data_IF_233861356896
#
_entry.id   IF_233861356896
#
_cell.length_a   1.000
_cell.length_b   1.000
_cell.length_c   1.000
_cell.angle_alpha   90.00
_cell.angle_beta   90.00
_cell.angle_gamma   90.00
#
_symmetry.space_group_name_H-M   'P 1'
#
loop_
_entity.id
_entity.type
_entity.pdbx_description
1 polymer ?
#
# COMPACT_ATOMS: atom_id res chain seq x y z
N UNK A 1 -40.14 -19.70 8.55
CA UNK A 1 -39.87 -18.62 7.17
C UNK A 1 -38.33 -18.55 6.86
N UNK A 2 -37.48 -19.67 5.80
CA UNK A 2 -36.17 -19.30 6.02
C UNK A 2 -35.35 -18.04 4.54
N UNK A 3 -35.14 -17.00 5.42
CA UNK A 3 -34.93 -15.67 4.59
C UNK A 3 -33.42 -16.38 3.81
N UNK A 4 -33.76 -16.03 2.57
CA UNK A 4 -32.86 -16.60 1.35
C UNK A 4 -31.88 -15.10 1.54
N UNK A 5 -30.86 -14.77 1.79
CA UNK A 5 -29.91 -13.66 1.49
C UNK A 5 -29.65 -13.50 0.02
N UNK A 6 -30.41 -12.44 -0.67
CA UNK A 6 -30.48 -12.60 -2.29
C UNK A 6 -28.64 -11.82 -2.23
N UNK A 7 -28.08 -12.83 -3.05
CA UNK A 7 -26.48 -12.69 -3.49
C UNK A 7 -26.80 -11.09 -4.79
N UNK A 8 -26.72 -10.49 -4.45
CA UNK A 8 -26.38 -8.87 -5.52
C UNK A 8 -25.38 -9.66 -6.19
N UNK A 9 -25.81 -9.87 -7.42
CA UNK A 9 -24.78 -9.70 -8.47
C UNK A 9 -24.07 -8.56 -8.77
N UNK A 10 -23.34 -8.11 -7.81
CA UNK A 10 -22.59 -6.87 -8.15
C UNK A 10 -21.76 -7.28 -9.18
N UNK A 11 -21.49 -6.29 -10.51
CA UNK A 11 -20.72 -6.58 -11.99
C UNK A 11 -19.45 -6.45 -11.40
N UNK A 12 -19.26 -8.25 -11.94
CA UNK A 12 -17.68 -9.02 -11.30
C UNK A 12 -16.45 -8.30 -11.48
N UNK A 13 -16.23 -7.89 -10.33
CA UNK A 13 -14.83 -6.62 -10.66
C UNK A 13 -13.73 -8.10 -11.24
N UNK A 14 -12.87 -7.54 -11.80
CA UNK A 14 -12.34 -8.97 -12.44
C UNK A 14 -11.61 -9.69 -11.06
N UNK A 15 -10.97 -9.28 -10.30
CA UNK A 15 -10.14 -9.41 -9.10
C UNK A 15 -10.69 -10.02 -7.80
N UNK A 16 -12.18 -10.42 -8.10
CA UNK A 16 -12.90 -11.04 -7.28
C UNK A 16 -13.90 -12.31 -8.06
N UNK A 17 -13.32 -12.42 -9.46
CA UNK A 17 -13.58 -13.61 -10.41
C UNK A 17 -12.32 -14.38 -10.15
N UNK A 18 -10.85 -13.92 -9.56
CA UNK A 18 -9.39 -14.07 -9.60
C UNK A 18 -9.38 -15.33 -8.30
N UNK A 19 -9.66 -14.21 -7.24
CA UNK A 19 -10.11 -14.97 -5.68
C UNK A 19 -10.57 -15.96 -6.10
N UNK A 20 -12.35 -15.79 -6.11
CA UNK A 20 -12.80 -17.07 -6.62
C UNK A 20 -12.91 -18.50 -7.03
N UNK A 21 -11.38 -17.88 -8.04
CA UNK A 21 -10.97 -19.10 -8.91
C UNK A 21 -10.08 -19.45 -7.88
N UNK A 22 -8.85 -19.02 -7.22
CA UNK A 22 -8.25 -19.52 -6.21
C UNK A 22 -8.61 -20.19 -4.84
N UNK A 23 -10.14 -19.76 -4.75
CA UNK A 23 -10.27 -20.65 -3.60
C UNK A 23 -11.27 -21.77 -4.08
N UNK A 24 -11.73 -21.79 -5.02
CA UNK A 24 -12.49 -23.23 -5.66
C UNK A 24 -10.85 -24.47 -5.97
N UNK A 25 -10.50 -23.62 -7.02
CA UNK A 25 -9.23 -24.72 -7.07
C UNK A 25 -8.16 -25.42 -6.16
N UNK A 26 -8.41 -24.23 -4.82
CA UNK A 26 -7.49 -24.78 -3.51
C UNK A 26 -8.41 -25.66 -2.46
N UNK A 27 -9.66 -25.31 -2.65
CA UNK A 27 -11.09 -25.69 -1.74
C UNK A 27 -10.69 -24.91 -0.14
N UNK A 28 -10.16 -23.88 -0.39
CA UNK A 28 -10.51 -22.56 0.44
C UNK A 28 -11.64 -22.10 0.68
N UNK A 29 -11.69 -21.86 2.46
CA UNK A 29 -13.10 -21.57 3.02
C UNK A 29 -12.06 -20.55 4.15
N UNK A 30 -13.54 -19.81 4.94
CA UNK A 30 -13.48 -19.26 6.12
C UNK A 30 -12.90 -20.35 7.29
N UNK A 31 -12.65 -21.61 6.73
CA UNK A 31 -12.39 -22.64 7.61
C UNK A 31 -11.34 -23.11 7.47
N UNK A 32 -10.20 -22.51 6.37
CA UNK A 32 -8.96 -22.95 6.43
C UNK A 32 -7.98 -21.96 7.34
N UNK A 33 -7.15 -22.97 7.58
CA UNK A 33 -6.23 -22.34 8.50
C UNK A 33 -4.72 -21.30 7.56
N UNK A 34 -4.75 -20.21 8.15
CA UNK A 34 -4.24 -19.37 7.32
C UNK A 34 -2.64 -20.02 6.83
N UNK A 35 -2.24 -20.90 7.59
CA UNK A 35 -1.16 -21.60 6.94
C UNK A 35 -1.12 -22.55 5.61
N UNK A 36 -2.61 -22.62 5.40
CA UNK A 36 -3.26 -23.42 3.68
C UNK A 36 -3.44 -22.23 3.39
N UNK A 37 -4.00 -21.17 3.68
CA UNK A 37 -4.14 -19.84 3.03
C UNK A 37 -2.74 -19.33 2.20
N UNK A 38 -1.90 -19.21 3.19
CA UNK A 38 -0.50 -18.89 3.07
C UNK A 38 0.33 -19.66 1.74
N UNK A 39 0.25 -20.66 1.73
CA UNK A 39 0.86 -21.22 0.77
C UNK A 39 0.36 -21.17 -0.87
N UNK A 40 -0.90 -20.77 -0.69
CA UNK A 40 -1.15 -19.96 -2.17
C UNK A 40 -1.07 -18.57 -2.76
N UNK A 41 -0.41 -17.90 -1.12
CA UNK A 41 -0.52 -16.28 -1.52
C UNK A 41 0.46 -16.08 -2.58
N UNK A 42 1.43 -16.41 -3.17
CA UNK A 42 2.15 -15.77 -4.21
C UNK A 42 1.62 -16.52 -5.27
N UNK A 43 0.65 -17.06 -5.49
CA UNK A 43 0.15 -17.69 -6.65
C UNK A 43 -0.99 -16.53 -7.37
N UNK A 44 -2.02 -16.18 -6.14
CA UNK A 44 -2.46 -15.20 -6.15
C UNK A 44 -1.52 -13.37 -6.19
N UNK A 45 -0.85 -13.29 -5.31
CA UNK A 45 -0.11 -12.41 -5.79
C UNK A 45 0.51 -11.96 -6.89
N UNK A 46 0.89 -13.04 -7.82
CA UNK A 46 1.22 -12.12 -9.58
C UNK A 46 0.23 -12.12 -10.20
N UNK A 47 -0.92 -13.16 -9.46
CA UNK A 47 -2.69 -12.58 -10.58
C UNK A 47 -2.98 -10.53 -9.97
N UNK A 48 -2.41 -10.83 -9.06
CA UNK A 48 -2.76 -9.66 -8.47
C UNK A 48 -1.47 -7.99 -8.39
N UNK A 49 -1.64 -7.31 -9.76
CA UNK A 49 -0.46 -6.65 -9.81
C UNK A 49 -0.51 -5.49 -9.24
N UNK A 50 -1.63 -5.16 -9.24
CA UNK A 50 -1.90 -3.54 -8.17
C UNK A 50 -2.18 -3.55 -7.29
N UNK A 51 -1.72 -2.44 -6.26
CA UNK A 51 -2.70 -2.57 -5.00
C UNK A 51 -3.99 -2.49 -4.61
N UNK A 52 -4.60 -1.76 -5.88
CA UNK A 52 -5.92 -1.65 -5.60
C UNK A 52 -6.43 -2.87 -5.69
N UNK A 53 -6.39 -3.96 -6.78
CA UNK A 53 -6.67 -4.93 -7.01
C UNK A 53 -6.49 -6.29 -5.23
N UNK A 54 -5.35 -5.92 -4.80
CA UNK A 54 -5.61 -6.30 -3.45
C UNK A 54 -6.03 -5.61 -2.67
N UNK A 55 -6.67 -4.41 -2.40
CA UNK A 55 -7.47 -3.78 -1.67
C UNK A 55 -8.78 -4.07 -1.95
N UNK A 56 -8.97 -4.43 -2.92
CA UNK A 56 -10.65 -4.86 -3.35
C UNK A 56 -10.76 -6.88 -3.00
N UNK A 57 -9.81 -6.89 -2.98
CA UNK A 57 -9.63 -8.79 -2.74
C UNK A 57 -9.53 -8.81 -1.31
N UNK A 58 -8.97 -7.97 -1.01
CA UNK A 58 -9.24 -7.77 1.40
C UNK A 58 -10.33 -7.38 1.92
N UNK A 59 -10.70 -6.57 1.00
CA UNK A 59 -12.33 -5.81 1.14
C UNK A 59 -13.45 -7.58 0.63
N UNK A 60 -13.28 -7.64 -0.74
CA UNK A 60 -14.29 -9.35 -0.82
C UNK A 60 -13.86 -10.01 0.44
N UNK A 61 -12.66 -11.11 0.87
CA UNK A 61 -12.51 -11.57 1.92
C UNK A 61 -13.15 -11.28 3.37
N UNK A 62 -13.00 -9.94 3.54
CA UNK A 62 -13.83 -9.20 4.34
C UNK A 62 -15.61 -9.54 4.57
N UNK A 63 -15.71 -9.27 3.55
CA UNK A 63 -17.44 -9.16 3.28
C UNK A 63 -18.05 -11.21 3.32
N UNK A 64 -16.85 -11.81 2.82
CA UNK A 64 -17.24 -13.28 2.79
C UNK A 64 -16.72 -13.81 4.41
N UNK A 65 -16.47 -12.82 5.31
CA UNK A 65 -16.22 -13.27 6.66
C UNK A 65 -14.66 -13.66 7.11
N UNK A 66 -13.86 -13.59 5.80
CA UNK A 66 -12.43 -14.04 6.30
C UNK A 66 -11.76 -13.06 7.85
N UNK A 67 -10.77 -13.54 8.74
CA UNK A 67 -10.18 -13.16 9.65
C UNK A 67 -9.23 -12.24 9.11
N UNK A 68 -8.66 -11.33 10.18
CA UNK A 68 -7.97 -10.17 9.61
C UNK A 68 -6.48 -11.01 9.41
N UNK A 69 -5.83 -12.30 10.25
CA UNK A 69 -4.85 -13.29 10.09
C UNK A 69 -4.99 -13.75 9.04
N UNK A 70 -5.94 -14.34 8.61
CA UNK A 70 -6.50 -15.33 6.94
C UNK A 70 -6.34 -14.37 5.45
N UNK A 71 -6.50 -12.81 5.98
CA UNK A 71 -6.70 -11.93 5.04
C UNK A 71 -5.51 -12.19 4.57
N UNK A 72 -4.61 -11.44 5.57
CA UNK A 72 -2.72 -11.29 5.83
C UNK A 72 -2.57 -12.15 5.25
N UNK A 73 -2.73 -13.35 5.81
CA UNK A 73 -2.14 -15.36 5.18
C UNK A 73 -2.05 -15.28 3.46
N UNK A 74 -3.29 -15.13 3.09
CA UNK A 74 -3.73 -15.06 1.97
C UNK A 74 -3.12 -14.12 0.99
N UNK A 75 -3.71 -12.51 1.38
CA UNK A 75 -3.00 -11.53 0.72
C UNK A 75 -2.27 -10.61 1.62
N UNK A 76 -0.88 -10.81 1.76
CA UNK A 76 0.29 -10.31 2.57
C UNK A 76 0.05 -8.85 2.08
N UNK A 77 0.72 -8.13 3.17
CA UNK A 77 0.76 -6.69 3.04
C UNK A 77 2.44 -6.79 2.59
N UNK A 78 2.71 -6.56 1.28
CA UNK A 78 4.21 -6.62 0.88
C UNK A 78 4.73 -5.43 1.10
N UNK A 79 3.88 -3.94 1.56
CA UNK A 79 4.21 -3.00 1.96
C UNK A 79 5.36 -3.16 3.14
N UNK A 80 5.03 -4.31 4.03
CA UNK A 80 6.00 -4.41 5.14
C UNK A 80 7.70 -4.77 4.88
N UNK A 81 8.24 -5.53 3.28
CA UNK A 81 9.45 -4.89 2.58
C UNK A 81 10.02 -3.71 3.24
N UNK A 82 11.36 -3.17 4.16
CA UNK A 82 11.46 -1.97 4.33
C UNK A 82 12.20 -1.29 3.20
N UNK A 83 11.59 -1.46 2.10
CA UNK A 83 12.34 -0.68 0.96
C UNK A 83 12.79 0.55 0.96
N UNK A 84 14.15 0.40 0.45
CA UNK A 84 14.65 1.76 0.26
C UNK A 84 14.08 2.45 -0.46
N UNK A 85 14.14 4.44 -0.02
CA UNK A 85 13.55 5.52 -1.07
C UNK A 85 13.59 5.03 -2.97
N UNK A 86 14.91 4.54 -3.38
CA UNK A 86 15.13 4.01 -4.40
C UNK A 86 13.92 3.04 -5.30
N UNK A 87 13.64 2.01 -4.18
CA UNK A 87 12.98 1.11 -4.28
C UNK A 87 11.23 1.57 -4.37
N UNK A 88 10.91 2.19 -3.90
CA UNK A 88 9.57 2.75 -3.04
C UNK A 88 9.50 3.44 -4.47
N UNK A 89 10.42 4.57 -5.26
CA UNK A 89 10.23 5.27 -6.17
C UNK A 89 9.76 4.39 -7.36
N UNK A 90 11.20 3.61 -7.33
CA UNK A 90 10.89 2.45 -9.20
C UNK A 90 9.23 1.80 -8.58
N UNK A 91 9.10 1.27 -7.65
CA UNK A 91 7.59 0.63 -7.64
C UNK A 91 6.28 1.70 -8.02
N UNK A 92 6.58 3.36 -7.45
CA UNK A 92 5.33 4.19 -8.15
C UNK A 92 5.43 4.61 -9.65
N UNK A 93 6.84 4.27 -9.93
CA UNK A 93 6.30 4.36 -11.50
C UNK A 93 6.87 3.01 -12.47
N UNK A 94 6.93 2.04 -12.33
CA UNK A 94 6.35 0.85 -12.86
C UNK A 94 4.91 -0.19 -12.39
N UNK A 95 4.79 0.38 -11.22
CA UNK A 95 3.32 -0.45 -10.96
C UNK A 95 2.29 -0.05 -9.95
N UNK A 96 3.03 1.24 -8.85
CA UNK A 96 2.11 1.89 -8.31
C UNK A 96 1.32 2.69 -8.47
N UNK A 97 0.45 3.55 -7.81
CA UNK A 97 -0.41 4.82 -7.97
C UNK A 97 -0.13 5.96 -7.32
N UNK A 98 -0.83 7.00 -7.63
CA UNK A 98 -0.79 8.35 -7.21
C UNK A 98 -0.64 8.21 -5.47
N UNK A 99 -2.10 7.13 -4.65
CA UNK A 99 -2.09 7.02 -3.74
C UNK A 99 -0.43 5.82 -2.86
N UNK A 100 0.32 5.33 -3.44
CA UNK A 100 1.25 4.77 -3.53
C UNK A 100 2.70 5.87 -3.40
N UNK A 101 1.92 6.58 -3.64
CA UNK A 101 3.06 7.85 -3.69
C UNK A 101 2.87 8.81 -2.02
N UNK A 102 1.74 8.71 -2.22
CA UNK A 102 1.20 9.82 -1.13
C UNK A 102 1.52 8.66 0.92
N UNK A 103 1.46 7.24 -0.14
CA UNK A 103 1.73 6.69 1.60
C UNK A 103 3.10 6.38 1.94
N UNK A 104 3.83 6.04 0.35
CA UNK A 104 5.59 5.68 0.69
C UNK A 104 6.19 7.15 1.29
N UNK A 105 5.17 8.62 0.64
CA UNK A 105 5.54 9.94 1.58
C UNK A 105 5.25 9.90 3.38
N UNK A 106 4.18 9.71 3.23
CA UNK A 106 4.04 9.55 4.46
C UNK A 106 4.53 8.13 5.42
N UNK A 107 5.02 7.40 5.14
CA UNK A 107 5.77 6.84 5.53
C UNK A 107 7.25 6.91 6.09
N UNK A 108 7.61 7.50 5.09
CA UNK A 108 8.89 8.36 5.08
C UNK A 108 8.91 9.51 6.45
N UNK A 109 8.09 10.14 6.86
CA UNK A 109 7.72 11.50 7.39
C UNK A 109 7.37 10.85 9.05
N UNK A 110 6.67 9.55 9.17
CA UNK A 110 6.33 9.05 10.43
C UNK A 110 7.12 9.75 11.24
N UNK A 111 7.29 10.58 12.63
CA UNK A 111 8.26 10.03 13.21
C UNK A 111 8.05 9.62 14.46
N UNK A 112 9.47 9.02 14.93
CA UNK A 112 8.91 8.81 16.34
C UNK A 112 8.46 9.21 17.56
N UNK A 113 9.10 10.97 17.04
CA UNK A 113 9.19 11.73 18.02
C UNK A 113 9.29 13.33 17.45
N UNK A 114 9.11 14.01 18.22
CA UNK A 114 8.87 15.39 17.41
C UNK A 114 10.19 16.40 17.31
N UNK A 115 11.72 15.73 17.64
CA UNK A 115 12.64 16.46 17.95
C UNK A 115 13.44 17.55 16.00
N UNK A 116 13.72 18.51 16.39
CA UNK A 116 14.47 19.18 15.29
C UNK A 116 15.02 18.31 14.27
N UNK A 117 16.32 17.54 14.85
CA UNK A 117 16.78 16.79 13.77
C UNK A 117 16.20 15.75 13.07
N UNK A 118 14.83 14.82 13.56
CA UNK A 118 14.44 14.03 13.29
C UNK A 118 12.82 14.84 11.92
N UNK A 119 12.91 15.93 12.52
CA UNK A 119 11.91 17.06 11.51
C UNK A 119 12.65 17.19 9.88
N UNK A 120 14.39 17.59 10.48
CA UNK A 120 15.09 17.42 9.19
C UNK A 120 15.31 16.58 8.55
N UNK A 121 15.47 15.27 9.15
CA UNK A 121 16.01 13.98 8.25
C UNK A 121 14.41 13.71 7.93
N UNK A 122 13.38 13.56 7.99
CA UNK A 122 12.23 13.45 7.50
C UNK A 122 12.25 14.55 5.86
N UNK A 123 12.86 15.64 6.24
CA UNK A 123 12.03 16.44 4.99
C UNK A 123 13.10 16.25 4.21
N UNK A 124 14.57 15.60 4.34
CA UNK A 124 15.50 15.39 3.61
C UNK A 124 14.98 13.90 2.85
N UNK A 125 14.84 12.97 3.73
CA UNK A 125 13.96 11.55 2.89
C UNK A 125 12.77 12.03 1.98
N UNK A 126 11.96 12.99 2.35
CA UNK A 126 10.72 13.07 1.40
C UNK A 126 11.11 14.20 0.18
N UNK A 127 12.51 14.87 0.14
CA UNK A 127 13.32 15.57 -0.66
C UNK A 127 14.22 14.35 -1.80
N UNK A 128 14.87 13.53 -1.03
CA UNK A 128 14.96 12.30 -2.02
C UNK A 128 14.40 11.94 -2.65
N UNK A 129 13.12 11.55 -2.25
CA UNK A 129 12.35 10.23 -2.51
C UNK A 129 11.98 11.29 -4.03
N UNK A 130 11.19 12.43 -3.54
CA UNK A 130 10.88 13.18 -4.78
C UNK A 130 11.83 13.30 -6.27
N UNK A 131 12.87 13.24 -5.91
CA UNK A 131 14.07 13.02 -6.38
C UNK A 131 14.26 11.43 -7.66
N UNK A 132 14.23 10.93 -6.65
CA UNK A 132 13.90 9.75 -7.20
C UNK A 132 12.58 9.23 -7.79
N UNK A 133 11.94 10.00 -7.62
CA UNK A 133 10.63 9.41 -8.32
C UNK A 133 10.34 9.96 -10.09
N UNK A 134 11.03 11.40 -9.66
CA UNK A 134 11.63 11.81 -11.15
C UNK A 134 12.47 10.75 -12.37
N UNK A 135 13.34 10.97 -11.30
CA UNK A 135 14.16 9.99 -11.94
C UNK A 135 13.61 7.97 -12.60
N UNK A 136 12.96 8.39 -11.98
CA UNK A 136 11.92 7.17 -12.66
C UNK A 136 10.71 6.95 -13.70
N UNK A 137 11.01 8.63 -13.67
CA UNK A 137 10.02 8.99 -14.72
C UNK A 137 8.34 9.00 -14.25
N UNK A 138 8.01 9.26 -12.69
CA UNK A 138 6.83 9.59 -12.34
C UNK A 138 6.50 10.88 -12.84
N UNK A 139 5.12 11.52 -13.01
CA UNK A 139 4.67 12.89 -13.49
C UNK A 139 5.13 13.81 -12.73
N UNK A 140 5.87 15.36 -12.74
CA UNK A 140 5.99 15.98 -12.09
C UNK A 140 4.69 16.52 -11.08
N UNK A 141 3.28 16.15 -11.47
CA UNK A 141 2.47 17.35 -11.25
C UNK A 141 1.97 16.44 -10.32
N UNK A 142 1.79 14.85 -10.61
CA UNK A 142 1.91 13.86 -9.40
C UNK A 142 2.97 13.66 -8.15
N UNK A 143 3.91 14.05 -8.19
CA UNK A 143 5.15 14.09 -7.86
C UNK A 143 4.51 15.65 -6.29
N UNK A 144 4.19 16.66 -7.08
CA UNK A 144 3.95 17.90 -6.62
C UNK A 144 3.11 17.63 -5.42
N UNK A 145 1.70 16.95 -5.99
CA UNK A 145 0.38 16.58 -5.43
C UNK A 145 0.85 15.62 -3.92
N UNK A 146 1.27 14.66 -4.53
CA UNK A 146 1.20 13.45 -3.49
C UNK A 146 2.54 13.26 -2.67
N UNK A 147 3.92 13.68 -3.16
CA UNK A 147 4.68 13.76 -2.59
C UNK A 147 5.28 15.45 -1.72
N UNK A 148 4.81 16.22 -1.98
CA UNK A 148 5.22 17.40 -1.44
C UNK A 148 4.10 17.70 -0.21
N UNK A 149 5.14 17.34 1.02
CA UNK A 149 4.40 17.91 2.48
C UNK A 149 4.70 18.97 2.67
N UNK A 150 4.18 19.94 2.69
CA UNK A 150 4.26 21.65 2.60
C UNK A 150 4.62 21.75 4.16
N UNK A 151 4.23 21.03 5.03
CA UNK A 151 4.14 21.22 6.75
C UNK A 151 5.33 20.81 6.92
N UNK A 152 6.02 20.07 6.66
CA UNK A 152 7.20 19.29 7.21
C UNK A 152 8.29 19.65 6.52
N UNK A 153 8.64 20.69 4.90
CA UNK A 153 9.44 21.25 4.72
C UNK A 153 9.60 22.65 5.18
N UNK A 154 8.51 22.73 5.44
CA UNK A 154 8.35 24.48 6.22
C UNK A 154 9.29 24.48 7.75
N UNK A 155 8.63 23.29 8.25
CA UNK A 155 9.32 23.25 9.79
C UNK A 155 10.72 22.98 9.84
N UNK A 156 11.34 22.01 8.74
CA UNK A 156 12.31 21.98 8.54
C UNK A 156 13.25 23.33 7.87
N UNK A 157 13.22 23.74 7.32
CA UNK A 157 13.35 25.36 6.84
C UNK A 157 13.54 26.72 8.10
N UNK A 158 12.48 26.44 8.92
CA UNK A 158 12.41 27.32 10.36
C UNK A 158 13.46 26.83 10.98
N UNK A 159 13.78 25.10 11.44
CA UNK A 159 14.25 24.98 12.33
C UNK A 159 16.28 25.07 12.10
N UNK A 160 16.41 25.06 10.65
CA UNK A 160 17.35 25.47 9.83
C UNK A 160 17.98 26.50 9.67
N UNK A 161 17.22 27.53 9.67
CA UNK A 161 16.74 29.28 9.86
C UNK A 161 17.57 29.35 11.43
N UNK A 162 16.90 28.76 12.19
CA UNK A 162 17.35 29.22 13.75
C UNK A 162 18.68 28.61 14.43
N UNK A 163 19.43 27.50 13.61
CA UNK A 163 20.79 27.37 13.64
C UNK A 163 21.44 28.21 12.76
N UNK A 164 21.30 28.81 12.32
CA UNK A 164 22.65 29.60 11.07
C UNK A 164 22.43 31.28 11.79
N UNK A 165 21.58 31.42 12.77
CA UNK A 165 21.37 32.72 13.53
C UNK A 165 21.86 32.41 14.90
#
# INVERSE_FOLDING_TARGET
MATARKIQNSKTNSFTSILNQILKKYNLSVESDPSQLRAHANELGTMLSDWKARKDVKEALRQCLFKGNQIEALVPDKRGKKLTIKERARYCATTGDAWDIWLHTLDLVMPKNNTDEVIVAASSRVSQFRRELAEAGVDSEQIDIYAKLLKVTRASNEIQKRQLE
#
